data_IF_387613958758
#
_entry.id   IF_387613958758
#
_cell.length_a   1.000
_cell.length_b   1.000
_cell.length_c   1.000
_cell.angle_alpha   90.00
_cell.angle_beta   90.00
_cell.angle_gamma   90.00
#
_symmetry.space_group_name_H-M   'P 1'
#
loop_
_entity.id
_entity.type
_entity.pdbx_description
1 polymer ?
#
# COMPACT_ATOMS: atom_id res chain seq x y z
N UNK A 1 -16.12 -0.62 -9.86
CA UNK A 1 -14.67 0.37 -9.38
C UNK A 1 -13.58 -0.53 -9.17
N UNK A 2 -12.57 0.31 -10.08
CA UNK A 2 -11.32 -0.19 -10.39
C UNK A 2 -10.23 -0.28 -8.93
N UNK A 3 -10.01 -1.45 -8.64
CA UNK A 3 -9.59 -2.32 -7.37
C UNK A 3 -8.14 -1.43 -7.74
N UNK A 4 -7.41 -0.49 -6.83
CA UNK A 4 -5.79 -0.31 -7.34
C UNK A 4 -5.30 -1.44 -5.57
N UNK A 5 -4.58 -2.15 -6.09
CA UNK A 5 -3.26 -2.87 -5.12
C UNK A 5 -2.19 -2.43 -5.24
N UNK A 6 -1.26 -2.77 -4.20
CA UNK A 6 0.46 -2.96 -4.03
C UNK A 6 0.74 -3.75 -3.59
N UNK A 7 1.84 -4.27 -3.62
CA UNK A 7 3.12 -5.48 -3.41
C UNK A 7 3.82 -4.79 -3.06
N UNK A 8 4.67 -5.44 -2.39
CA UNK A 8 6.05 -5.45 -1.86
C UNK A 8 6.97 -4.29 -3.10
N UNK A 9 6.72 -5.49 -3.82
CA UNK A 9 7.83 -5.03 -5.40
C UNK A 9 7.37 -3.80 -5.61
N UNK A 10 6.58 -3.14 -5.53
CA UNK A 10 5.65 -2.05 -6.04
C UNK A 10 6.07 -0.51 -5.16
N UNK A 11 6.44 -1.45 -3.49
CA UNK A 11 7.28 0.04 -2.54
C UNK A 11 8.58 -0.32 -3.19
N UNK A 12 9.57 -0.32 -4.00
CA UNK A 12 10.45 -0.98 -4.51
C UNK A 12 11.33 -1.60 -3.24
N UNK A 13 10.63 -2.33 -2.53
CA UNK A 13 11.09 -3.46 -1.63
C UNK A 13 11.67 -2.52 -0.24
N UNK A 14 11.22 -1.41 -0.08
CA UNK A 14 11.25 -0.50 1.14
C UNK A 14 11.14 -1.45 2.27
N UNK A 15 12.17 -1.24 3.26
CA UNK A 15 11.90 -1.96 4.62
C UNK A 15 11.41 -1.25 5.53
N UNK A 16 11.14 0.42 5.33
CA UNK A 16 11.19 1.50 6.54
C UNK A 16 9.82 1.99 6.09
N UNK A 17 8.85 2.44 6.98
CA UNK A 17 8.07 3.12 7.24
C UNK A 17 8.56 4.57 6.09
N UNK A 18 7.51 5.00 5.13
CA UNK A 18 7.13 6.21 4.65
C UNK A 18 6.10 6.25 3.48
N UNK A 19 6.65 7.27 2.80
CA UNK A 19 5.47 7.66 1.64
C UNK A 19 6.24 6.87 0.96
N UNK A 20 5.44 6.36 -0.32
CA UNK A 20 6.05 5.97 -1.75
C UNK A 20 5.05 6.46 -2.37
N UNK A 21 5.95 6.43 -3.54
CA UNK A 21 4.65 7.40 -4.67
C UNK A 21 4.33 6.42 -5.61
N UNK A 22 3.46 6.10 -6.07
CA UNK A 22 2.83 5.44 -7.08
C UNK A 22 2.20 6.01 -8.17
N UNK A 23 1.79 5.47 -9.39
CA UNK A 23 1.27 5.64 -10.36
C UNK A 23 0.12 7.06 -10.63
N UNK A 24 -0.33 6.92 -9.01
CA UNK A 24 -1.69 7.38 -9.13
C UNK A 24 -1.41 8.48 -7.70
N UNK A 25 -1.25 8.17 -6.36
CA UNK A 25 -1.35 8.77 -5.36
C UNK A 25 0.32 8.86 -4.16
N UNK A 26 0.14 9.60 -3.62
CA UNK A 26 1.58 9.07 -2.88
C UNK A 26 0.96 8.45 -1.85
N UNK A 27 1.42 7.50 -1.27
CA UNK A 27 0.73 6.16 -0.43
C UNK A 27 1.95 6.01 0.76
N UNK A 28 0.97 6.50 2.07
CA UNK A 28 1.48 6.06 3.58
C UNK A 28 1.54 4.61 3.98
N UNK A 29 3.02 3.76 3.97
CA UNK A 29 3.33 2.92 4.28
C UNK A 29 3.92 2.98 5.44
N UNK A 30 2.95 2.45 6.37
CA UNK A 30 3.44 1.96 8.16
C UNK A 30 4.03 1.06 8.23
N UNK A 31 4.97 0.96 9.40
CA UNK A 31 5.43 -0.03 9.94
C UNK A 31 4.70 -1.42 10.21
N UNK A 32 3.38 -0.97 10.34
CA UNK A 32 2.65 -2.92 10.03
C UNK A 32 2.63 -3.30 8.41
N UNK A 33 2.92 -2.34 7.34
CA UNK A 33 2.57 -3.13 6.09
C UNK A 33 4.12 -3.44 5.87
N UNK A 34 5.12 -3.46 6.21
CA UNK A 34 6.57 -3.50 6.08
C UNK A 34 6.07 -5.04 7.16
N UNK A 35 6.13 -4.76 8.05
CA UNK A 35 6.25 -6.28 8.86
C UNK A 35 5.20 -7.05 8.22
N UNK A 36 4.15 -7.44 7.64
CA UNK A 36 2.98 -8.23 7.28
C UNK A 36 3.93 -8.56 5.56
N UNK A 37 4.85 -6.97 4.95
CA UNK A 37 5.19 -8.01 3.76
C UNK A 37 6.56 -8.61 4.14
N UNK A 38 6.79 -8.53 5.56
CA UNK A 38 8.06 -9.23 5.55
C UNK A 38 7.32 -10.94 6.10
N UNK A 39 5.90 -10.90 6.39
CA UNK A 39 5.82 -12.00 6.53
C UNK A 39 5.10 -13.03 5.56
N UNK A 40 4.60 -12.47 4.71
CA UNK A 40 3.94 -12.35 3.20
C UNK A 40 4.35 -11.36 2.25
N UNK A 41 5.73 -11.88 1.60
CA UNK A 41 6.32 -11.30 0.48
C UNK A 41 4.89 -10.50 -0.65
N UNK A 42 3.96 -11.79 -0.71
CA UNK A 42 3.31 -11.72 -2.35
C UNK A 42 1.97 -11.29 -1.86
N UNK A 43 2.04 -10.70 -0.75
CA UNK A 43 0.46 -9.95 0.40
C UNK A 43 0.46 -8.75 -0.72
N UNK A 44 -0.59 -8.48 -0.69
CA UNK A 44 -1.30 -6.99 -1.37
C UNK A 44 -1.81 -6.25 -0.87
N UNK A 45 -1.74 -4.67 -0.81
CA UNK A 45 -2.67 -3.97 -0.38
C UNK A 45 -3.52 -3.37 -0.53
N UNK A 46 -4.68 -2.92 -0.36
CA UNK A 46 -5.84 -2.26 -0.91
C UNK A 46 -5.46 -0.47 -0.98
N UNK A 47 -5.22 -0.09 -2.33
CA UNK A 47 -4.78 1.37 -2.28
C UNK A 47 -6.19 2.16 -2.34
N UNK A 48 -6.12 2.56 -0.57
CA UNK A 48 -7.74 3.56 -0.43
C UNK A 48 -7.18 5.12 -0.95
N UNK A 49 -7.86 5.55 -1.92
CA UNK A 49 -7.79 6.74 -2.20
C UNK A 49 -8.04 8.34 -1.26
N UNK A 50 -6.97 9.74 -0.58
CA UNK A 50 -7.17 9.82 0.01
C UNK A 50 -8.37 11.01 0.42
N UNK A 51 -9.14 11.01 1.16
CA UNK A 51 -10.36 12.08 1.52
C UNK A 51 -10.16 13.42 1.38
N UNK A 52 -9.08 13.74 0.73
CA UNK A 52 -8.86 15.17 0.71
C UNK A 52 -7.79 15.18 -0.06
N UNK A 53 -7.49 16.08 -1.62
CA UNK A 53 -6.15 16.17 -2.38
C UNK A 53 -4.92 16.17 -1.76
N UNK A 54 -4.84 16.56 -0.78
CA UNK A 54 -3.48 16.83 0.43
C UNK A 54 -3.28 15.50 0.88
N UNK A 55 -3.77 14.72 1.34
CA UNK A 55 -3.22 13.60 2.26
C UNK A 55 -3.24 12.65 1.25
N UNK A 56 -1.88 11.83 1.82
CA UNK A 56 -1.52 10.22 1.29
C UNK A 56 -2.66 9.27 1.15
N UNK A 57 -2.62 8.81 -0.27
CA UNK A 57 -3.78 7.34 0.24
C UNK A 57 -3.06 6.29 1.54
N UNK A 58 -3.99 5.59 1.75
CA UNK A 58 -4.02 4.89 2.87
C UNK A 58 -3.99 3.61 2.50
N UNK A 59 -3.18 2.35 3.40
CA UNK A 59 -3.15 1.00 2.52
C UNK A 59 -3.98 0.02 3.67
N UNK A 60 -5.03 -0.49 2.91
CA UNK A 60 -5.79 -1.57 3.75
C UNK A 60 -5.32 -3.13 3.54
N UNK A 61 -6.37 -3.95 4.09
CA UNK A 61 -5.97 -5.47 3.75
C UNK A 61 -6.88 -5.67 2.72
N UNK A 62 -6.06 -6.13 1.82
CA UNK A 62 -6.58 -6.37 0.73
C UNK A 62 -7.46 -7.85 1.04
N UNK A 63 -8.57 -8.47 0.45
CA UNK A 63 -9.17 -9.69 0.47
C UNK A 63 -9.50 -9.86 -0.77
N UNK A 64 -8.88 -10.84 -1.51
CA UNK A 64 -9.08 -11.57 -2.92
C UNK A 64 -11.09 -11.90 -2.64
N UNK A 65 -11.70 -11.44 -3.25
CA UNK A 65 -12.94 -11.95 -3.44
C UNK A 65 -13.06 -13.38 -3.55
N UNK A 66 -13.25 -14.75 -3.24
CA UNK A 66 -13.13 -15.85 -3.70
C UNK A 66 -14.28 -16.32 -4.76
#
# INVERSE_FOLDING_TARGET
MNVQTITWRDADFTVEPGTIRTSRYDVAVEKEHVERWRDDPDGRFLVVPPAHERAPARLEKFYPSL
#
